data_IF_042009181153
#
_entry.id   IF_042009181153
#
_cell.length_a   1.000
_cell.length_b   1.000
_cell.length_c   1.000
_cell.angle_alpha   90.00
_cell.angle_beta   90.00
_cell.angle_gamma   90.00
#
_symmetry.space_group_name_H-M   'P 1'
#
loop_
_entity.id
_entity.type
_entity.pdbx_description
1 polymer ?
#
# COMPACT_ATOMS: atom_id res chain seq x y z
N UNK A 1 -22.06 39.22 -19.14
CA UNK A 1 -21.56 38.77 -17.97
C UNK A 1 -22.63 37.27 -17.62
N UNK A 2 -21.82 36.13 -18.33
CA UNK A 2 -22.75 35.08 -17.84
C UNK A 2 -21.63 35.15 -16.27
N UNK A 3 -22.91 35.06 -15.23
CA UNK A 3 -22.41 35.18 -14.33
C UNK A 3 -21.58 35.57 -13.53
N UNK A 4 -21.55 35.91 -12.51
CA UNK A 4 -20.18 36.44 -11.29
C UNK A 4 -20.24 34.95 -10.60
N UNK A 5 -19.01 35.48 -9.95
CA UNK A 5 -18.27 34.09 -9.13
C UNK A 5 -19.50 34.11 -7.74
N UNK A 6 -19.31 32.43 -8.29
CA UNK A 6 -20.52 31.71 -7.30
C UNK A 6 -19.90 30.57 -6.64
N UNK A 7 -19.97 30.46 -5.38
CA UNK A 7 -19.56 28.98 -4.67
C UNK A 7 -19.66 27.89 -5.33
N UNK A 8 -19.40 26.85 -5.81
CA UNK A 8 -19.71 25.55 -6.87
C UNK A 8 -20.42 24.69 -5.56
N UNK A 9 -21.40 24.42 -6.40
CA UNK A 9 -22.36 23.30 -5.47
C UNK A 9 -22.98 22.76 -6.64
N UNK A 10 -23.31 21.21 -6.38
CA UNK A 10 -23.48 20.42 -7.81
C UNK A 10 -23.76 18.83 -7.09
N UNK A 11 -25.22 18.44 -7.82
CA UNK A 11 -24.53 17.24 -7.93
C UNK A 11 -23.92 16.15 -7.96
N UNK A 12 -23.80 14.94 -7.18
CA UNK A 12 -22.70 13.67 -7.49
C UNK A 12 -23.01 12.36 -7.42
N UNK A 13 -22.93 11.40 -8.68
CA UNK A 13 -23.79 10.20 -8.40
C UNK A 13 -22.10 9.41 -9.00
N UNK A 14 -21.68 8.20 -9.14
CA UNK A 14 -21.35 7.22 -9.51
C UNK A 14 -21.32 6.10 -9.39
N UNK A 15 -20.68 5.24 -10.20
CA UNK A 15 -21.00 3.62 -10.23
C UNK A 15 -22.24 3.42 -10.55
N UNK A 16 -23.18 4.01 -11.11
CA UNK A 16 -24.65 3.83 -11.60
C UNK A 16 -24.76 3.40 -12.74
N UNK A 17 -24.81 2.32 -12.96
CA UNK A 17 -25.37 1.42 -13.97
C UNK A 17 -26.54 1.68 -14.79
N UNK A 18 -27.33 1.94 -14.60
CA UNK A 18 -28.84 2.30 -15.05
C UNK A 18 -29.40 3.75 -14.80
N UNK A 19 -29.56 4.02 -15.64
CA UNK A 19 -30.25 5.64 -15.40
C UNK A 19 -31.01 5.83 -15.01
N UNK A 20 -32.50 4.78 -14.85
CA UNK A 20 -33.59 5.16 -13.88
C UNK A 20 -33.03 5.16 -12.39
N UNK A 21 -32.05 4.50 -12.28
CA UNK A 21 -31.38 4.10 -10.38
C UNK A 21 -31.06 6.00 -10.19
N UNK A 22 -31.09 6.74 -11.06
CA UNK A 22 -30.65 8.08 -11.07
C UNK A 22 -32.28 9.10 -10.29
N UNK A 23 -32.66 8.77 -11.62
CA UNK A 23 -34.39 9.42 -11.14
C UNK A 23 -34.79 8.54 -9.93
N UNK A 24 -35.03 7.80 -9.42
CA UNK A 24 -35.46 7.37 -8.51
C UNK A 24 -34.68 7.45 -7.16
N UNK A 25 -33.60 7.57 -7.53
CA UNK A 25 -32.63 8.29 -6.42
C UNK A 25 -32.74 9.62 -6.19
N UNK A 26 -33.29 10.31 -6.33
CA UNK A 26 -33.97 11.95 -6.52
C UNK A 26 -34.98 12.02 -5.78
N UNK A 27 -36.04 11.43 -6.29
CA UNK A 27 -36.88 10.65 -5.08
C UNK A 27 -37.02 10.02 -3.93
N UNK A 28 -35.92 9.47 -3.75
CA UNK A 28 -36.29 8.46 -2.51
C UNK A 28 -36.05 9.18 -1.38
N UNK A 29 -36.55 8.66 -0.72
CA UNK A 29 -37.01 9.10 0.89
C UNK A 29 -35.60 9.41 1.72
N UNK A 30 -34.90 8.16 1.76
CA UNK A 30 -33.55 8.17 2.09
C UNK A 30 -34.12 7.30 3.67
N UNK A 31 -35.17 6.36 3.50
CA UNK A 31 -35.26 4.97 4.33
C UNK A 31 -34.33 3.62 4.03
N UNK A 32 -34.17 2.98 4.64
CA UNK A 32 -33.76 1.53 4.55
C UNK A 32 -32.11 1.54 4.43
N UNK A 33 -31.38 0.26 3.56
CA UNK A 33 -29.98 -0.20 3.68
C UNK A 33 -29.67 0.76 2.29
N UNK A 34 -28.56 1.62 2.84
CA UNK A 34 -27.69 1.99 1.16
C UNK A 34 -26.69 0.77 0.23
N UNK A 35 -27.31 1.71 -0.86
CA UNK A 35 -26.62 0.57 -1.49
C UNK A 35 -25.43 0.96 -1.71
N UNK A 36 -24.64 -0.55 -2.39
CA UNK A 36 -23.09 -0.76 -2.66
C UNK A 36 -22.66 -0.95 -3.97
N UNK A 37 -21.44 -1.17 -4.33
CA UNK A 37 -21.13 -1.37 -6.03
C UNK A 37 -21.61 -2.71 -6.25
N UNK A 38 -21.97 -3.36 -5.38
CA UNK A 38 -22.29 -4.90 -5.53
C UNK A 38 -23.47 -5.15 -4.34
N UNK A 39 -24.46 -6.30 -4.53
CA UNK A 39 -25.57 -6.96 -3.99
C UNK A 39 -24.68 -8.09 -2.53
N UNK A 40 -25.90 -8.32 -2.49
CA UNK A 40 -25.17 -9.63 -1.47
C UNK A 40 -24.52 -10.50 -2.48
N UNK A 41 -25.80 -10.98 -3.65
CA UNK A 41 -25.54 -11.76 -4.42
C UNK A 41 -24.44 -11.59 -5.51
N UNK A 42 -23.84 -10.37 -5.50
CA UNK A 42 -22.28 -10.48 -5.78
C UNK A 42 -22.58 -9.78 -7.00
N UNK A 43 -23.99 -9.53 -7.39
CA UNK A 43 -24.48 -8.46 -9.10
C UNK A 43 -24.30 -7.03 -8.39
N UNK A 44 -24.18 -6.14 -9.66
CA UNK A 44 -24.66 -4.82 -9.99
C UNK A 44 -25.41 -4.73 -8.94
N UNK A 45 -25.06 -3.60 -8.22
CA UNK A 45 -26.44 -3.07 -7.44
C UNK A 45 -27.10 -2.00 -8.03
N UNK A 46 -28.57 -2.10 -8.07
CA UNK A 46 -29.01 -1.39 -8.80
C UNK A 46 -30.22 -0.89 -8.38
N UNK A 47 -30.38 -1.09 -7.38
CA UNK A 47 -31.42 -0.15 -6.44
C UNK A 47 -31.12 1.22 -5.99
N UNK A 48 -32.25 2.16 -6.01
CA UNK A 48 -32.08 3.38 -6.12
C UNK A 48 -32.10 3.87 -4.50
N UNK A 49 -31.60 4.89 -3.94
CA UNK A 49 -31.22 5.67 -2.72
C UNK A 49 -30.68 7.04 -2.69
N UNK A 50 -31.63 7.69 -1.73
CA UNK A 50 -31.13 9.10 -1.79
C UNK A 50 -30.15 9.54 -1.35
N UNK A 51 -29.20 7.83 -0.68
CA UNK A 51 -27.44 8.54 -0.16
C UNK A 51 -26.82 8.30 -1.20
N UNK A 52 -27.21 7.62 -2.68
CA UNK A 52 -26.41 7.58 -3.72
C UNK A 52 -25.98 9.45 -4.52
N UNK A 53 -27.01 10.20 -3.94
CA UNK A 53 -26.83 11.35 -4.79
C UNK A 53 -26.22 12.27 -3.79
N UNK A 54 -25.10 12.81 -3.61
CA UNK A 54 -24.19 13.27 -3.27
C UNK A 54 -23.82 14.99 -3.58
N UNK A 55 -25.08 16.18 -2.68
CA UNK A 55 -24.64 17.27 -3.06
C UNK A 55 -22.93 17.50 -2.92
N UNK A 56 -22.44 18.02 -3.89
CA UNK A 56 -20.98 18.69 -3.33
C UNK A 56 -20.70 20.03 -3.34
N UNK A 57 -20.30 20.45 -2.12
CA UNK A 57 -20.56 21.87 -2.27
C UNK A 57 -18.66 21.84 -1.61
N UNK A 58 -18.37 23.74 -1.00
CA UNK A 58 -17.19 24.05 -0.64
C UNK A 58 -16.56 22.95 0.16
N UNK A 59 -17.32 22.45 1.50
CA UNK A 59 -17.37 21.39 2.55
C UNK A 59 -16.83 20.42 2.01
N UNK A 60 -17.58 19.24 1.04
CA UNK A 60 -16.92 18.02 0.20
C UNK A 60 -15.70 18.40 -0.28
N UNK A 61 -15.77 19.66 -1.30
CA UNK A 61 -14.34 19.67 -1.86
C UNK A 61 -13.16 19.73 -0.80
N UNK A 62 -13.53 20.66 0.39
CA UNK A 62 -12.16 20.37 1.89
C UNK A 62 -11.84 19.38 1.59
N UNK A 63 -13.06 18.24 2.02
CA UNK A 63 -12.37 16.89 2.37
C UNK A 63 -11.97 16.57 1.52
N UNK A 64 -12.14 16.72 0.42
CA UNK A 64 -11.82 15.76 -0.60
C UNK A 64 -10.15 16.46 -0.90
N UNK A 65 -9.98 17.66 -1.21
CA UNK A 65 -8.67 18.57 -1.23
C UNK A 65 -8.02 17.73 -0.21
N UNK A 66 -8.02 17.36 1.40
CA UNK A 66 -7.45 17.13 2.91
C UNK A 66 -7.39 15.85 2.32
N UNK A 67 -8.19 14.88 1.72
CA UNK A 67 -7.35 13.52 1.67
C UNK A 67 -6.25 12.98 0.19
N UNK A 68 -7.15 14.08 -0.25
CA UNK A 68 -5.94 13.57 -2.19
C UNK A 68 -4.73 14.37 -2.36
N UNK A 69 -5.15 15.53 -1.60
CA UNK A 69 -3.90 16.54 -2.10
C UNK A 69 -2.98 17.20 -1.11
N UNK A 70 -2.16 17.58 -1.71
CA UNK A 70 -0.75 17.91 -0.84
C UNK A 70 -0.54 19.18 -0.62
N UNK A 71 -1.26 20.41 0.47
CA UNK A 71 -0.88 21.57 0.82
C UNK A 71 -0.81 22.89 -0.21
N UNK A 72 -0.99 22.38 -1.56
CA UNK A 72 -0.82 23.15 -2.80
C UNK A 72 -1.66 23.48 -4.18
N UNK A 73 -2.90 22.41 -3.85
CA UNK A 73 -3.92 22.90 -4.64
C UNK A 73 -5.06 23.61 -4.55
N UNK A 74 -5.15 24.45 -4.66
CA UNK A 74 -7.15 24.77 -4.13
C UNK A 74 -8.09 24.20 -4.11
N UNK A 75 -8.99 24.05 -3.22
CA UNK A 75 -10.05 23.45 -3.08
C UNK A 75 -11.11 22.86 -4.11
N UNK A 76 -11.19 23.91 -4.99
CA UNK A 76 -12.14 23.87 -6.64
C UNK A 76 -11.02 23.36 -6.88
N UNK A 77 -10.15 22.95 -7.45
CA UNK A 77 -8.91 22.55 -7.89
C UNK A 77 -8.92 21.13 -7.13
N UNK A 78 -9.41 20.33 -6.19
CA UNK A 78 -9.41 19.26 -6.06
C UNK A 78 -9.37 18.05 -6.91
N UNK A 79 -8.68 16.86 -6.64
CA UNK A 79 -9.43 15.73 -7.61
C UNK A 79 -10.82 15.18 -7.13
N UNK A 80 -11.47 14.18 -7.33
CA UNK A 80 -12.74 13.97 -7.40
C UNK A 80 -12.38 12.58 -6.61
N UNK A 81 -13.11 12.15 -5.56
CA UNK A 81 -13.53 10.93 -4.75
C UNK A 81 -14.55 10.05 -5.11
N UNK A 82 -14.27 9.12 -5.51
CA UNK A 82 -15.25 8.38 -6.41
C UNK A 82 -15.84 7.28 -4.76
N UNK A 83 -17.13 7.48 -4.35
CA UNK A 83 -17.58 7.15 -3.21
C UNK A 83 -19.32 6.72 -3.96
N UNK A 84 -19.53 5.78 -3.43
CA UNK A 84 -21.17 4.97 -4.12
C UNK A 84 -21.80 5.47 -3.37
N UNK A 85 -21.70 6.00 -1.96
CA UNK A 85 -23.11 6.66 -0.84
C UNK A 85 -22.63 7.70 0.09
N UNK A 86 -23.45 8.25 1.03
CA UNK A 86 -23.02 8.97 1.99
C UNK A 86 -22.18 8.17 3.14
N UNK A 87 -22.54 7.60 3.71
CA UNK A 87 -21.76 6.58 4.62
C UNK A 87 -20.47 6.41 4.33
N UNK A 88 -19.68 5.93 2.92
CA UNK A 88 -18.64 5.98 2.16
C UNK A 88 -17.65 7.17 2.40
N UNK A 89 -18.77 8.18 2.15
CA UNK A 89 -18.11 9.28 2.01
C UNK A 89 -18.02 9.70 3.75
N UNK A 90 -18.48 9.68 4.61
CA UNK A 90 -18.38 9.93 6.07
C UNK A 90 -17.05 9.54 6.41
N UNK A 91 -16.58 8.13 5.94
CA UNK A 91 -15.61 6.90 6.76
C UNK A 91 -14.34 8.02 6.22
N UNK A 92 -14.19 8.17 5.04
CA UNK A 92 -12.91 9.09 4.01
C UNK A 92 -12.82 10.42 4.83
N UNK A 93 -13.47 11.31 5.02
CA UNK A 93 -13.58 12.41 6.04
C UNK A 93 -13.19 12.07 7.57
N UNK A 94 -13.28 11.11 8.40
CA UNK A 94 -12.51 11.06 9.75
C UNK A 94 -11.54 10.44 9.09
N UNK A 95 -11.05 9.46 7.90
CA UNK A 95 -9.67 9.24 7.98
C UNK A 95 -8.84 10.68 7.07
N UNK A 96 -9.75 11.73 6.84
CA UNK A 96 -8.87 12.88 6.28
C UNK A 96 -8.10 13.81 7.70
N UNK A 97 -9.43 13.48 8.86
CA UNK A 97 -8.41 14.42 10.07
C UNK A 97 -7.70 13.79 10.68
N UNK A 98 -7.12 12.67 10.55
CA UNK A 98 -6.17 11.78 10.97
C UNK A 98 -4.72 12.17 10.84
N UNK A 99 -3.97 12.03 11.22
CA UNK A 99 -2.57 12.52 11.24
C UNK A 99 -2.02 11.92 9.66
N UNK A 100 -1.14 12.38 9.69
CA UNK A 100 -0.49 11.26 8.02
C UNK A 100 0.67 10.74 8.70
N UNK A 101 0.38 9.46 7.67
CA UNK A 101 1.96 8.59 7.99
C UNK A 101 3.38 9.60 7.32
N UNK A 102 3.13 10.53 6.39
CA UNK A 102 4.01 11.27 5.90
C UNK A 102 4.66 11.93 6.70
N UNK A 103 3.81 12.57 8.14
CA UNK A 103 4.95 13.28 9.16
C UNK A 103 5.99 12.85 9.55
N UNK A 104 6.12 11.46 9.56
CA UNK A 104 7.31 10.33 10.09
C UNK A 104 8.83 10.50 9.08
N UNK A 105 8.63 11.33 8.34
CA UNK A 105 9.71 11.47 7.71
C UNK A 105 10.62 9.93 6.99
N UNK A 106 9.20 9.51 6.32
CA UNK A 106 9.96 8.22 5.44
C UNK A 106 11.04 8.19 4.71
N UNK A 107 12.00 7.42 5.26
CA UNK A 107 13.11 7.01 3.99
C UNK A 107 12.63 5.98 3.18
N UNK A 108 12.16 6.35 1.52
CA UNK A 108 12.08 5.72 0.73
C UNK A 108 13.23 5.43 -0.17
N UNK A 109 13.08 4.25 -1.14
CA UNK A 109 13.90 4.21 -1.97
C UNK A 109 13.12 3.42 -3.23
N UNK A 110 13.29 3.61 -4.13
CA UNK A 110 12.67 2.72 -5.47
C UNK A 110 13.38 1.01 -5.91
N UNK A 111 14.38 1.44 -5.24
CA UNK A 111 14.77 -0.28 -5.73
C UNK A 111 15.70 0.19 -7.34
N UNK A 112 16.07 -0.87 -7.68
CA UNK A 112 16.14 -0.94 -9.19
C UNK A 112 15.46 -0.76 -10.44
N UNK A 113 15.88 -0.05 -10.94
CA UNK A 113 15.38 0.44 -12.35
C UNK A 113 15.11 -1.24 -12.94
N UNK A 114 14.29 -1.95 -13.35
CA UNK A 114 14.20 -3.14 -13.95
C UNK A 114 15.23 -3.62 -15.09
N UNK A 115 14.71 -2.72 -16.19
CA UNK A 115 15.38 -2.74 -17.54
C UNK A 115 16.98 -1.88 -17.22
N UNK A 116 16.99 -0.81 -16.99
CA UNK A 116 18.07 0.23 -16.71
C UNK A 116 19.21 -0.23 -15.95
N UNK A 117 19.27 -1.03 -15.05
CA UNK A 117 19.87 -1.49 -14.12
C UNK A 117 20.26 -2.77 -14.13
N UNK A 118 20.04 -3.54 -14.37
CA UNK A 118 20.12 -4.43 -15.25
C UNK A 118 21.04 -4.58 -16.65
N UNK A 119 20.69 -3.83 -17.40
CA UNK A 119 21.56 -3.63 -18.48
C UNK A 119 22.73 -2.91 -17.78
N UNK A 120 23.56 -2.26 -16.77
CA UNK A 120 24.09 -1.59 -16.31
C UNK A 120 24.78 -2.61 -15.41
N UNK A 121 24.83 -4.06 -15.50
CA UNK A 121 25.00 -5.06 -15.21
C UNK A 121 25.12 -5.21 -13.34
N UNK A 122 24.56 -4.70 -12.72
CA UNK A 122 23.42 -4.48 -11.56
C UNK A 122 23.50 -6.14 -10.77
N UNK A 123 22.60 -6.69 -12.04
CA UNK A 123 22.30 -8.04 -11.78
C UNK A 123 21.41 -8.13 -12.97
N UNK A 124 21.38 -10.05 -13.34
CA UNK A 124 20.88 -10.19 -14.16
C UNK A 124 20.33 -11.43 -14.02
N UNK A 125 19.08 -11.77 -15.45
CA UNK A 125 18.56 -13.16 -15.40
C UNK A 125 18.44 -14.14 -14.85
N UNK A 126 18.42 -15.12 -13.30
CA UNK A 126 19.20 -16.09 -13.07
C UNK A 126 17.97 -16.36 -12.16
N UNK A 127 17.63 -17.77 -12.10
CA UNK A 127 16.24 -18.62 -11.31
C UNK A 127 17.61 -19.42 -10.21
N UNK A 128 17.03 -19.01 -8.67
CA UNK A 128 17.74 -19.90 -7.82
C UNK A 128 17.02 -19.46 -6.46
N UNK A 129 16.97 -20.18 -5.73
CA UNK A 129 16.81 -19.90 -3.79
C UNK A 129 18.36 -19.30 -3.65
N UNK A 130 18.56 -18.09 -3.09
CA UNK A 130 19.71 -17.68 -2.74
C UNK A 130 20.11 -18.24 -2.24
N UNK A 131 21.78 -18.13 -1.49
CA UNK A 131 22.41 -18.65 -0.36
C UNK A 131 22.29 -17.65 1.27
N UNK A 132 21.53 -16.17 1.03
CA UNK A 132 21.73 -15.54 2.20
C UNK A 132 20.52 -14.67 1.46
N UNK A 133 19.76 -13.35 2.35
CA UNK A 133 19.09 -12.27 1.90
C UNK A 133 19.86 -11.35 1.26
N UNK A 134 21.01 -11.31 1.63
CA UNK A 134 22.12 -10.12 0.76
C UNK A 134 22.09 -10.47 -1.12
N UNK A 135 21.78 -11.51 -1.54
CA UNK A 135 21.48 -11.71 -2.94
C UNK A 135 20.17 -11.74 -3.44
N UNK A 136 18.72 -11.46 -2.66
CA UNK A 136 17.64 -11.35 -2.78
C UNK A 136 16.68 -10.36 -3.42
N UNK A 137 16.70 -10.20 -4.63
CA UNK A 137 15.81 -9.44 -5.66
C UNK A 137 14.40 -9.69 -5.58
N UNK A 138 13.72 -8.89 -5.01
CA UNK A 138 12.08 -9.26 -4.60
C UNK A 138 11.46 -8.67 -5.94
N UNK A 139 10.55 -9.13 -6.23
CA UNK A 139 9.74 -8.90 -7.45
C UNK A 139 7.88 -8.54 -6.54
N UNK A 140 7.39 -8.18 -7.20
CA UNK A 140 5.63 -7.62 -6.35
C UNK A 140 4.85 -9.12 -6.04
N UNK A 141 4.80 -10.13 -6.95
CA UNK A 141 4.32 -11.49 -6.68
C UNK A 141 4.85 -11.92 -5.43
N UNK A 142 5.61 -11.76 -4.90
CA UNK A 142 6.96 -12.18 -3.50
C UNK A 142 6.32 -11.79 -2.00
N UNK A 143 5.62 -10.76 -2.25
CA UNK A 143 4.21 -9.94 -1.29
C UNK A 143 3.13 -10.01 -1.49
N UNK A 144 2.60 -10.34 -0.27
CA UNK A 144 1.20 -10.40 -0.62
C UNK A 144 0.64 -9.35 1.00
N UNK A 145 -0.66 -9.12 1.08
CA UNK A 145 -0.74 -8.32 2.13
C UNK A 145 -0.46 -8.65 3.87
N UNK A 146 0.88 -7.87 4.29
CA UNK A 146 1.02 -8.42 5.62
C UNK A 146 1.48 -9.61 5.16
N UNK A 147 2.13 -10.14 4.18
CA UNK A 147 2.44 -11.26 3.51
C UNK A 147 3.97 -11.46 3.18
N UNK A 148 5.21 -11.39 3.66
CA UNK A 148 5.86 -11.80 2.80
C UNK A 148 6.18 -13.06 2.41
N UNK A 149 7.17 -13.33 1.68
CA UNK A 149 7.43 -14.77 0.83
C UNK A 149 6.04 -15.38 0.60
N UNK A 150 5.13 -14.34 -0.06
CA UNK A 150 3.81 -15.02 -0.97
C UNK A 150 4.16 -15.68 -2.06
N UNK A 151 4.21 -15.40 -2.85
CA UNK A 151 4.97 -16.60 -3.91
C UNK A 151 6.33 -16.92 -4.57
N UNK A 152 6.75 -17.68 -4.88
CA UNK A 152 8.01 -17.44 -5.72
C UNK A 152 8.11 -18.31 -6.72
N UNK A 153 8.90 -17.75 -7.68
CA UNK A 153 8.69 -17.89 -9.29
C UNK A 153 9.40 -19.32 -9.47
N UNK A 154 8.46 -20.44 -10.22
CA UNK A 154 8.71 -21.11 -10.96
C UNK A 154 10.42 -21.04 -11.87
N UNK A 155 10.94 -22.44 -11.97
CA UNK A 155 12.05 -22.60 -12.07
C UNK A 155 12.51 -21.87 -14.06
N UNK A 156 11.14 -22.36 -15.02
CA UNK A 156 10.86 -21.78 -15.92
C UNK A 156 10.54 -21.01 -16.25
N UNK A 157 10.37 -20.00 -15.40
CA UNK A 157 10.36 -18.50 -15.87
C UNK A 157 9.32 -17.62 -16.81
N UNK A 158 8.16 -19.07 -17.38
CA UNK A 158 7.81 -18.72 -18.45
C UNK A 158 6.91 -17.40 -18.87
N UNK A 159 6.41 -17.27 -18.19
CA UNK A 159 5.67 -15.67 -18.64
C UNK A 159 5.26 -15.23 -16.69
N UNK A 160 4.56 -13.87 -16.74
CA UNK A 160 4.37 -13.16 -15.55
C UNK A 160 3.59 -13.58 -14.26
N UNK A 161 3.36 -14.75 -14.50
CA UNK A 161 2.06 -15.01 -13.74
C UNK A 161 2.89 -16.85 -13.41
N UNK A 162 3.93 -17.50 -13.96
CA UNK A 162 4.23 -18.59 -13.95
C UNK A 162 5.05 -18.68 -11.70
N UNK A 163 4.60 -18.54 -11.21
CA UNK A 163 4.50 -18.39 -9.70
C UNK A 163 4.02 -19.42 -8.91
N UNK A 164 4.64 -20.19 -8.01
CA UNK A 164 3.86 -21.23 -6.85
C UNK A 164 3.45 -20.39 -5.90
N UNK A 165 2.48 -20.19 -4.94
CA UNK A 165 2.04 -19.99 -3.92
C UNK A 165 2.91 -20.44 -2.61
N UNK A 166 3.06 -19.93 -1.66
CA UNK A 166 4.06 -20.49 -0.58
C UNK A 166 3.42 -21.08 0.42
N UNK A 167 3.37 -22.33 0.59
CA UNK A 167 2.62 -23.26 1.91
C UNK A 167 3.24 -22.91 3.22
N UNK A 168 2.74 -21.69 3.85
CA UNK A 168 3.20 -21.42 5.30
C UNK A 168 3.40 -22.39 5.93
N UNK A 169 2.30 -23.62 6.14
CA UNK A 169 2.71 -25.24 6.98
C UNK A 169 3.44 -26.17 6.68
N UNK A 170 4.83 -25.90 5.62
CA UNK A 170 5.70 -26.04 5.48
C UNK A 170 7.13 -25.57 5.25
N UNK A 171 6.93 -23.64 5.21
CA UNK A 171 7.94 -23.37 5.50
C UNK A 171 8.95 -23.57 6.38
N UNK A 172 9.95 -23.63 6.17
CA UNK A 172 11.60 -23.50 7.38
C UNK A 172 11.44 -21.96 7.89
N UNK A 173 12.01 -22.29 8.92
CA UNK A 173 12.90 -21.20 9.76
C UNK A 173 13.63 -20.08 8.86
N UNK A 174 14.81 -20.99 8.41
CA UNK A 174 15.49 -19.82 7.52
C UNK A 174 15.11 -20.02 6.05
N UNK A 175 14.05 -19.54 5.79
CA UNK A 175 13.56 -20.05 4.16
C UNK A 175 13.75 -18.51 3.47
N UNK A 176 14.01 -19.00 2.70
CA UNK A 176 15.10 -17.16 1.50
C UNK A 176 13.56 -17.46 0.21
N UNK A 177 13.18 -16.89 -0.35
CA UNK A 177 12.46 -17.02 -1.51
C UNK A 177 12.88 -17.32 -2.74
N UNK A 178 12.95 -18.41 -3.56
CA UNK A 178 13.54 -18.50 -4.84
C UNK A 178 13.35 -17.13 -5.79
N UNK A 179 14.68 -16.36 -6.39
CA UNK A 179 14.08 -15.33 -7.22
C UNK A 179 14.08 -15.26 -8.93
N UNK A 180 13.80 -14.68 -9.81
CA UNK A 180 14.06 -14.50 -11.00
C UNK A 180 15.40 -13.59 -11.19
N UNK A 181 16.06 -12.78 -9.96
CA UNK A 181 17.26 -12.23 -10.34
C UNK A 181 18.14 -12.25 -9.57
N UNK A 182 19.64 -12.26 -9.71
CA UNK A 182 20.94 -12.59 -8.41
C UNK A 182 21.46 -11.17 -8.91
N UNK A 183 22.19 -10.70 -8.05
CA UNK A 183 23.08 -9.44 -7.99
C UNK A 183 24.49 -10.28 -8.95
N UNK A 184 24.96 -9.04 -10.07
CA UNK A 184 25.89 -9.12 -10.69
C UNK A 184 26.82 -8.36 -10.98
N UNK A 185 28.38 -8.26 -11.30
CA UNK A 185 29.31 -7.69 -11.38
C UNK A 185 29.46 -7.39 -10.06
N UNK A 186 30.68 -6.21 -9.83
CA UNK A 186 30.97 -5.94 -8.55
C UNK A 186 30.37 -5.79 -7.24
N UNK A 187 30.38 -6.87 -6.16
CA UNK A 187 29.57 -6.48 -5.26
C UNK A 187 29.58 -5.21 -4.59
N UNK A 188 30.29 -4.73 -4.66
CA UNK A 188 31.02 -3.22 -4.20
C UNK A 188 30.17 -2.43 -4.18
N UNK A 189 30.12 -2.55 -6.12
CA UNK A 189 29.40 -1.27 -7.06
C UNK A 189 27.70 -1.59 -6.52
N UNK A 190 27.70 -2.45 -6.43
CA UNK A 190 26.07 -2.68 -6.65
C UNK A 190 25.12 -2.41 -5.04
N UNK A 191 26.39 -2.30 -4.27
CA UNK A 191 25.86 -2.01 -2.47
C UNK A 191 26.26 -0.56 -2.69
N UNK A 192 27.55 0.17 -3.45
CA UNK A 192 27.45 1.72 -3.32
C UNK A 192 26.23 2.60 -4.12
N UNK A 193 25.58 1.70 -4.70
CA UNK A 193 25.02 2.45 -6.14
C UNK A 193 23.07 2.13 -6.25
N UNK A 194 22.99 1.13 -5.02
CA UNK A 194 21.64 0.87 -4.25
C UNK A 194 21.33 2.11 -3.28
N UNK A 195 19.71 2.23 -3.21
CA UNK A 195 19.37 3.39 -2.12
C UNK A 195 20.61 3.59 -0.90
N UNK A 196 20.94 4.60 -0.70
CA UNK A 196 21.55 5.23 0.70
C UNK A 196 20.28 6.17 0.82
N UNK A 197 20.53 6.55 2.54
CA UNK A 197 20.19 7.65 2.92
C UNK A 197 21.34 9.03 3.91
N UNK A 198 20.81 9.67 3.99
CA UNK A 198 21.95 10.57 5.05
C UNK A 198 20.88 10.48 6.32
N UNK A 199 21.28 9.68 7.69
CA UNK A 199 20.29 10.21 8.75
C UNK A 199 21.57 10.80 9.84
N UNK A 200 20.86 11.87 10.28
CA UNK A 200 21.96 12.91 11.25
C UNK A 200 23.81 12.77 10.64
N UNK A 201 24.32 12.73 9.43
CA UNK A 201 25.37 12.62 9.04
C UNK A 201 25.70 11.94 8.24
N UNK A 202 24.86 10.45 8.95
CA UNK A 202 25.63 9.40 8.80
C UNK A 202 24.66 8.72 7.83
N UNK A 203 25.94 7.52 6.82
CA UNK A 203 24.78 6.85 5.39
C UNK A 203 24.42 5.60 5.67
N UNK A 204 23.27 5.37 5.89
CA UNK A 204 22.13 4.25 6.08
C UNK A 204 21.90 3.72 4.94
N UNK A 205 22.38 3.07 4.10
CA UNK A 205 22.24 1.49 3.53
C UNK A 205 20.61 1.66 3.67
N UNK A 206 19.76 1.51 2.49
CA UNK A 206 18.22 0.73 2.36
C UNK A 206 18.34 -0.20 2.90
N UNK A 207 19.31 -1.46 2.11
CA UNK A 207 19.41 -2.50 2.16
C UNK A 207 19.88 -3.80 3.53
N UNK A 208 20.49 -2.65 4.58
CA UNK A 208 20.80 -2.35 5.46
C UNK A 208 19.48 -2.90 7.10
N UNK A 209 18.86 -1.86 6.53
CA UNK A 209 17.55 -1.47 7.57
C UNK A 209 16.38 -2.55 7.13
N UNK A 210 15.39 -3.11 7.77
CA UNK A 210 13.96 -3.33 7.82
C UNK A 210 13.00 -2.28 7.48
N UNK A 211 12.32 -3.00 6.33
CA UNK A 211 11.70 -2.01 5.11
C UNK A 211 9.81 -2.59 5.31
N UNK A 212 9.16 -1.59 5.08
CA UNK A 212 7.67 -1.61 4.73
C UNK A 212 8.06 -1.68 3.01
N UNK A 213 7.70 -3.01 2.55
CA UNK A 213 7.58 -2.42 0.43
C UNK A 213 6.10 -2.77 0.12
N UNK A 214 5.73 -2.10 -0.85
CA UNK A 214 4.59 -2.34 -1.38
C UNK A 214 4.61 -2.52 -2.76
N UNK A 215 3.90 -2.87 -3.31
CA UNK A 215 3.59 -3.56 -4.83
C UNK A 215 2.97 -2.07 -5.70
N UNK A 216 3.89 -1.41 -6.50
CA UNK A 216 3.62 -0.14 -7.26
C UNK A 216 2.46 -0.02 -7.91
N UNK A 217 2.10 -1.17 -8.65
CA UNK A 217 1.29 -1.13 -9.49
C UNK A 217 -0.04 -1.56 -8.94
N UNK A 218 -1.33 -0.39 -8.60
CA UNK A 218 -2.32 -0.34 -8.22
C UNK A 218 -3.26 -1.81 -8.62
N UNK A 219 -3.73 -2.42 -8.22
CA UNK A 219 -4.67 -4.06 -8.70
C UNK A 219 -6.08 -2.94 -7.95
N UNK A 220 -6.54 -2.08 -8.99
CA UNK A 220 -7.82 -1.70 -8.49
C UNK A 220 -9.90 -2.43 -8.14
N UNK A 221 -9.12 -3.45 -9.55
CA UNK A 221 -10.33 -4.12 -9.58
C UNK A 221 -9.84 -6.10 -8.34
N UNK A 222 -9.16 -5.51 -8.03
CA UNK A 222 -8.63 -6.94 -7.12
C UNK A 222 -8.94 -7.22 -5.64
N UNK A 223 -8.70 -8.05 -5.03
CA UNK A 223 -9.45 -7.90 -4.12
C UNK A 223 -9.05 -6.66 -2.62
N UNK A 224 -7.67 -6.74 -2.84
CA UNK A 224 -6.84 -5.39 -2.14
C UNK A 224 -5.91 -4.29 -3.37
N UNK A 225 -6.70 -3.70 -3.55
CA UNK A 225 -5.51 -2.73 -4.24
C UNK A 225 -4.42 -2.53 -3.36
N UNK A 226 -3.85 -1.99 -2.06
CA UNK A 226 -2.68 -1.79 -1.63
C UNK A 226 -2.03 -2.72 -1.31
N UNK A 227 -0.87 -3.55 -1.47
CA UNK A 227 0.01 -4.74 -1.07
C UNK A 227 1.02 -4.48 -0.80
N UNK A 228 0.69 -4.32 1.19
CA UNK A 228 2.27 -4.29 1.74
C UNK A 228 2.82 -5.39 2.62
N UNK A 229 4.07 -5.72 2.97
CA UNK A 229 4.57 -6.36 3.73
C UNK A 229 6.00 -6.08 4.18
N UNK A 230 6.17 -6.70 5.28
CA UNK A 230 7.82 -5.75 6.08
C UNK A 230 9.02 -6.77 5.09
N UNK A 231 10.10 -6.37 4.82
CA UNK A 231 11.20 -7.06 4.18
C UNK A 231 12.46 -6.92 4.75
N UNK A 232 13.01 -7.80 5.11
CA UNK A 232 14.03 -7.76 6.02
C UNK A 232 15.38 -7.37 5.53
N UNK A 233 16.49 -6.89 6.30
CA UNK A 233 18.10 -6.30 5.71
C UNK A 233 18.30 -7.93 4.82
N UNK A 234 19.52 -7.03 3.68
CA UNK A 234 19.93 -8.08 2.37
C UNK A 234 19.42 -7.57 1.60
N UNK A 235 17.95 -7.75 1.15
CA UNK A 235 17.21 -7.77 0.52
C UNK A 235 17.26 -6.43 -0.40
N UNK A 236 17.37 -6.79 -1.92
CA UNK A 236 16.77 -5.68 -3.00
C UNK A 236 15.34 -6.08 -3.53
N UNK A 237 15.43 -5.06 -4.25
CA UNK A 237 13.78 -5.25 -4.99
C UNK A 237 14.56 -4.42 -6.42
N UNK A 238 13.01 -4.42 -7.44
CA UNK A 238 13.17 -4.02 -8.64
C UNK A 238 12.16 -2.91 -8.33
N UNK A 239 12.09 -1.32 -9.04
CA UNK A 239 10.91 -0.52 -9.10
C UNK A 239 9.58 -1.29 -9.53
N UNK A 240 9.12 -2.29 -9.83
CA UNK A 240 7.84 -2.63 -9.76
C UNK A 240 7.37 -3.00 -8.10
N UNK A 241 8.17 -2.70 -7.06
CA UNK A 241 8.03 -2.93 -5.58
C UNK A 241 9.06 -1.17 -5.55
N UNK A 242 8.12 -0.75 -4.52
CA UNK A 242 8.80 0.50 -3.88
C UNK A 242 8.74 -0.02 -2.36
N UNK A 243 9.69 0.84 -0.94
CA UNK A 243 10.13 0.68 0.00
C UNK A 243 9.95 1.83 0.40
N UNK A 244 9.66 1.99 1.93
CA UNK A 244 10.46 2.54 3.29
C UNK A 244 10.53 2.25 4.30
N UNK A 245 11.56 3.03 5.28
CA UNK A 245 12.23 2.75 6.18
C UNK A 245 11.53 3.70 7.14
N UNK A 246 12.14 3.15 8.73
CA UNK A 246 11.14 4.48 9.43
C UNK A 246 12.14 4.54 10.66
N UNK A 247 12.06 5.71 11.55
CA UNK A 247 13.23 6.51 12.32
C UNK A 247 13.58 4.56 13.17
N UNK A 248 12.66 3.78 13.69
CA UNK A 248 12.75 2.89 14.88
C UNK A 248 11.39 1.30 14.01
N UNK A 249 12.12 0.24 15.03
CA UNK A 249 11.53 -0.63 14.16
C UNK A 249 9.55 -0.70 14.57
N UNK A 250 9.62 -0.06 16.39
CA UNK A 250 8.05 0.03 16.02
C UNK A 250 7.30 0.52 15.45
N UNK A 251 7.99 2.16 15.00
CA UNK A 251 7.54 2.74 13.94
C UNK A 251 7.07 2.00 12.84
N UNK A 252 8.29 1.57 12.15
CA UNK A 252 7.80 0.36 11.37
C UNK A 252 6.70 -0.54 11.30
N UNK A 253 6.65 -0.92 12.44
CA UNK A 253 5.28 -2.09 12.63
C UNK A 253 4.12 -1.55 12.42
N UNK A 254 4.06 -0.30 12.99
CA UNK A 254 2.95 0.51 13.10
C UNK A 254 2.48 0.91 11.54
N UNK A 255 3.11 1.53 11.06
CA UNK A 255 3.28 1.88 9.80
C UNK A 255 2.93 0.28 8.82
N UNK A 256 3.77 -0.91 8.84
CA UNK A 256 3.24 -1.83 8.40
C UNK A 256 1.62 -2.79 8.73
N UNK A 257 1.14 -2.04 9.94
CA UNK A 257 -0.28 -2.77 10.20
C UNK A 257 -1.53 -1.78 9.97
N UNK A 258 -1.37 -0.68 9.52
CA UNK A 258 -1.98 0.67 9.00
C UNK A 258 -2.27 0.22 7.79
N UNK A 259 -0.99 0.17 6.91
CA UNK A 259 -0.85 -0.04 5.21
C UNK A 259 -1.58 -1.22 5.21
N UNK A 260 -1.77 -2.38 5.38
CA UNK A 260 -2.33 -3.49 5.81
C UNK A 260 -3.87 -3.58 5.78
N UNK A 261 -4.08 -2.58 6.50
CA UNK A 261 -5.34 -2.20 7.30
C UNK A 261 -6.52 -2.15 5.65
N UNK A 262 -8.27 -2.65 5.87
CA UNK A 262 -8.75 -2.55 4.88
C UNK A 262 -9.49 -0.74 4.62
N UNK A 263 -9.15 -0.11 6.01
CA UNK A 263 -9.12 0.97 5.77
C UNK A 263 -8.70 2.16 5.10
N UNK A 264 -6.81 1.87 4.85
CA UNK A 264 -6.31 2.09 3.89
C UNK A 264 -6.40 1.62 2.63
N UNK A 265 -6.46 0.83 2.43
CA UNK A 265 -6.81 0.31 0.99
C UNK A 265 -7.90 0.50 0.56
N UNK A 266 -9.26 1.03 1.01
CA UNK A 266 -9.84 1.64 0.47
C UNK A 266 -9.61 3.31 0.75
N UNK A 267 -9.44 3.84 0.88
CA UNK A 267 -8.75 5.12 1.01
C UNK A 267 -7.72 5.27 0.00
N UNK A 268 -7.21 4.41 -0.28
CA UNK A 268 -6.36 3.79 -2.11
C UNK A 268 -7.15 3.82 -3.04
N UNK A 269 -8.11 2.34 -3.22
CA UNK A 269 -9.34 2.58 -3.87
C UNK A 269 -10.34 3.58 -4.12
N UNK A 270 -10.46 4.48 -3.56
CA UNK A 270 -11.58 5.86 -3.63
C UNK A 270 -10.67 6.41 -4.36
N UNK A 271 -10.00 6.66 -4.71
CA UNK A 271 -9.16 7.73 -5.91
C UNK A 271 -8.26 6.66 -7.11
N UNK A 272 -8.89 5.81 -8.16
CA UNK A 272 -8.68 5.08 -8.61
C UNK A 272 -6.89 5.62 -9.23
N UNK A 273 -6.12 4.74 -9.77
CA UNK A 273 -4.72 5.70 -10.29
C UNK A 273 -3.95 4.15 -10.74
N UNK A 274 -2.92 4.41 -11.50
CA UNK A 274 -2.29 3.16 -12.19
C UNK A 274 -1.24 2.88 -11.18
N UNK A 275 -0.47 3.41 -10.30
CA UNK A 275 0.44 3.61 -9.36
C UNK A 275 0.78 3.98 -7.76
N UNK A 276 0.96 3.01 -7.43
CA UNK A 276 0.59 3.85 -5.49
C UNK A 276 2.19 4.03 -5.61
N UNK A 277 2.34 5.57 -5.80
CA UNK A 277 3.32 6.06 -5.51
C UNK A 277 3.90 6.66 -3.94
N UNK A 278 4.84 7.06 -2.99
CA UNK A 278 5.62 7.49 -2.30
C UNK A 278 4.54 8.32 -1.47
N UNK A 279 3.77 9.28 -2.34
CA UNK A 279 2.38 10.53 -2.43
C UNK A 279 1.45 9.83 -1.68
N UNK A 280 0.91 8.56 -2.31
CA UNK A 280 0.00 7.61 -1.78
C UNK A 280 0.10 6.88 -0.59
N UNK A 281 1.19 6.85 -0.01
CA UNK A 281 1.67 6.10 1.48
C UNK A 281 1.57 7.65 2.00
N UNK A 282 2.32 8.74 1.84
CA UNK A 282 2.64 9.75 2.79
C UNK A 282 1.21 10.17 3.51
N UNK A 283 -0.18 10.69 2.41
CA UNK A 283 -1.36 10.75 2.69
C UNK A 283 -2.31 9.69 3.72
N UNK A 284 -1.67 8.56 3.42
CA UNK A 284 -2.69 7.63 4.62
C UNK A 284 -2.46 7.99 6.00
N UNK A 285 -3.78 7.95 6.65
CA UNK A 285 -4.03 7.83 8.02
C UNK A 285 -2.91 7.40 9.19
N UNK A 286 -2.29 8.16 9.55
CA UNK A 286 -1.37 7.64 10.82
C UNK A 286 -2.29 7.39 12.63
N UNK A 287 -2.11 6.50 12.90
CA UNK A 287 -2.90 5.96 14.39
C UNK A 287 -2.30 6.14 15.35
N UNK A 288 -2.25 7.19 16.27
CA UNK A 288 -1.79 7.88 17.42
C UNK A 288 -2.69 7.50 18.54
N UNK A 289 -3.64 6.65 18.89
CA UNK A 289 -4.51 6.13 20.12
C UNK A 289 -3.23 5.49 20.89
N UNK A 290 -2.71 5.54 21.79
CA UNK A 290 -1.80 4.64 22.36
C UNK A 290 -2.00 3.69 23.27
N UNK A 291 -3.60 3.00 22.79
CA UNK A 291 -3.82 2.18 23.44
C UNK A 291 -3.88 0.98 22.13
N UNK A 292 -4.20 1.77 20.99
CA UNK A 292 -4.28 0.60 19.84
C UNK A 292 -2.84 0.43 19.22
N UNK A 293 -2.27 1.08 19.34
CA UNK A 293 -0.45 1.31 18.30
C UNK A 293 0.53 -0.40 19.01
N UNK A 294 0.11 -0.72 20.32
CA UNK A 294 1.05 -1.89 20.84
C UNK A 294 -0.03 -3.36 20.13
N UNK A 295 -1.02 -2.93 20.00
CA UNK A 295 -2.04 -4.00 19.74
C UNK A 295 -1.88 -4.32 17.60
N UNK A 296 -2.02 -3.24 17.56
CA UNK A 296 -1.35 -3.23 15.69
C UNK A 296 -0.20 -3.55 15.66
N UNK A 297 0.68 -2.95 16.02
CA UNK A 297 2.18 -3.14 16.31
C UNK A 297 2.31 -4.97 15.94
N UNK A 298 1.90 -5.67 17.13
CA UNK A 298 2.17 -6.76 17.39
C UNK A 298 1.36 -7.74 16.36
N UNK A 299 0.23 -7.61 16.46
CA UNK A 299 -0.81 -8.04 14.49
C UNK A 299 -0.06 -8.19 14.27
N UNK A 300 0.72 -6.84 12.97
CA UNK A 300 1.53 -6.65 12.04
C UNK A 300 2.89 -7.65 12.07
N UNK A 301 3.69 -7.44 12.99
CA UNK A 301 4.16 -7.88 13.43
C UNK A 301 4.35 -9.98 13.15
N UNK A 302 3.47 -10.37 13.75
CA UNK A 302 2.52 -11.67 13.59
C UNK A 302 2.27 -12.07 12.65
N UNK A 303 1.98 -11.35 11.37
CA UNK A 303 1.75 -11.78 10.00
C UNK A 303 3.02 -11.62 9.61
N UNK A 304 4.06 -10.81 9.53
CA UNK A 304 5.19 -10.61 8.68
C UNK A 304 6.40 -11.07 9.03
N UNK A 305 6.67 -11.55 10.45
CA UNK A 305 7.93 -12.36 10.91
C UNK A 305 7.48 -13.81 10.98
N UNK A 306 7.94 -14.24 9.57
CA UNK A 306 7.72 -15.65 9.06
C UNK A 306 8.77 -16.29 9.25
N UNK A 307 10.21 -16.06 9.42
CA UNK A 307 11.75 -16.72 9.28
C UNK A 307 12.56 -16.03 10.02
N UNK A 308 13.58 -16.70 10.63
CA UNK A 308 14.65 -15.83 11.54
C UNK A 308 15.22 -14.87 10.83
N UNK A 309 14.46 -14.38 9.89
CA UNK A 309 15.15 -12.67 9.29
C UNK A 309 14.25 -12.12 9.73
N UNK A 310 13.51 -12.30 10.60
CA UNK A 310 13.16 -11.19 11.50
C UNK A 310 13.04 -11.34 12.57
N UNK A 311 13.49 -11.87 13.28
CA UNK A 311 13.63 -12.20 14.82
C UNK A 311 14.44 -11.07 15.30
N UNK A 312 15.31 -9.99 15.09
CA UNK A 312 15.41 -8.92 15.49
C UNK A 312 14.09 -8.25 15.79
N UNK A 313 14.06 -7.77 14.06
CA UNK A 313 12.22 -6.47 14.56
C UNK A 313 11.82 -7.13 15.52
N UNK A 314 11.40 -8.20 15.75
CA UNK A 314 10.53 -8.96 16.36
C UNK A 314 11.19 -9.12 17.94
N UNK A 315 12.07 -9.19 18.33
CA UNK A 315 12.97 -8.59 19.69
C UNK A 315 12.83 -7.16 20.39
N UNK A 316 13.21 -6.22 19.51
CA UNK A 316 13.09 -4.86 19.50
C UNK A 316 12.36 -4.16 19.51
N UNK A 317 10.98 -4.95 19.31
CA UNK A 317 10.10 -4.05 19.45
C UNK A 317 8.94 -4.88 20.30
N UNK A 318 9.04 -6.39 20.29
CA UNK A 318 8.21 -7.05 21.26
C UNK A 318 8.82 -7.14 22.76
N UNK A 319 10.52 -7.08 22.44
CA UNK A 319 10.78 -7.55 23.78
C UNK A 319 11.04 -9.41 24.01
N UNK A 320 10.30 -10.08 23.40
CA UNK A 320 10.80 -11.55 23.10
C UNK A 320 11.25 -12.45 21.83
N UNK A 321 12.09 -13.20 22.60
CA UNK A 321 12.73 -13.79 21.01
C UNK A 321 11.64 -14.37 20.44
N UNK A 322 11.55 -14.61 18.82
CA UNK A 322 10.64 -14.73 17.79
C UNK A 322 10.53 -16.49 18.04
N UNK A 323 9.71 -17.00 17.93
CA UNK A 323 9.56 -18.42 18.22
C UNK A 323 8.96 -18.82 16.74
N UNK A 324 9.48 -19.92 15.99
CA UNK A 324 8.55 -20.88 15.31
C UNK A 324 6.82 -21.07 15.22
N UNK A 325 7.14 -21.61 16.35
CA UNK A 325 5.79 -22.38 16.94
C UNK A 325 4.41 -21.37 17.24
#
# INVERSE_FOLDING_TARGET
>A
MYAGERAPTFSHATSLYHPDTVLRSLEHDGSGTEPGLKDADGKWDLRAHAGRIITVDNHVLRSWNDILEEGQVPVEQSRMVYTVNRSVASVLEKLADAPRIGSLNLLFSSGWHEKNDRTKGYFESDWGVPESWDQVILQGPHLHVATPLYKSPNPTMLHNQDWTATDFTTLTEDAIPATSYKPAGSRAKYDADYTSWRIDGEEVRARDSYRVAWRRMAANTGERTLIPAVVPPGAAHVNAVHTVATSSGSELALVAGVVSSLLTDFAVRSAPKSEILLSTLNRLPLVTAPKLQPILIERALRLNCVTNAYADLWYDVVGTTWTWD
#
